data_IF_789688191998
#
_entry.id   IF_789688191998
#
_cell.length_a   1.000
_cell.length_b   1.000
_cell.length_c   1.000
_cell.angle_alpha   90.00
_cell.angle_beta   90.00
_cell.angle_gamma   90.00
#
_symmetry.space_group_name_H-M   'P 1'
#
loop_
_entity.id
_entity.type
_entity.pdbx_description
1 polymer ?
#
# COMPACT_ATOMS: atom_id res chain seq x y z
N UNK A 1 6.86 0.87 -1.79
CA UNK A 1 6.30 1.43 -2.51
C UNK A 1 6.85 3.05 -2.58
N UNK A 2 6.54 3.54 -3.34
CA UNK A 2 6.79 5.22 -3.93
C UNK A 2 5.35 5.43 -3.38
N UNK A 3 5.50 6.82 -3.57
CA UNK A 3 4.17 7.63 -3.60
C UNK A 3 3.14 7.81 -5.11
N UNK A 4 3.91 7.29 -6.15
CA UNK A 4 3.57 7.37 -7.24
C UNK A 4 2.72 5.96 -7.38
N UNK A 5 3.62 5.30 -7.22
CA UNK A 5 3.28 3.34 -7.69
C UNK A 5 1.84 3.74 -6.69
N UNK A 6 1.95 4.26 -5.30
CA UNK A 6 1.19 3.75 -4.94
C UNK A 6 0.16 4.46 -4.85
N UNK A 7 -0.58 6.02 -5.69
CA UNK A 7 -1.41 6.07 -5.92
C UNK A 7 -2.34 5.55 -7.16
N UNK A 8 -1.10 4.86 -8.10
CA UNK A 8 -1.29 3.68 -9.07
C UNK A 8 -2.10 2.72 -8.47
N UNK A 9 -1.82 2.14 -7.59
CA UNK A 9 -2.43 1.10 -6.46
C UNK A 9 -3.90 1.32 -6.36
N UNK A 10 -3.77 2.52 -5.56
CA UNK A 10 -5.35 4.02 -5.05
C UNK A 10 -6.42 3.48 -6.19
N UNK A 11 -5.86 3.99 -7.17
CA UNK A 11 -6.68 4.14 -8.48
C UNK A 11 -7.19 2.50 -8.88
N UNK A 12 -5.89 1.67 -9.37
CA UNK A 12 -6.45 0.61 -9.85
C UNK A 12 -7.22 -0.34 -8.75
N UNK A 13 -7.12 -0.34 -7.61
CA UNK A 13 -7.54 -1.21 -6.72
C UNK A 13 -6.77 -2.85 -6.80
N UNK A 14 -5.71 -2.68 -7.49
CA UNK A 14 -4.96 -3.81 -7.17
C UNK A 14 -4.33 -4.19 -6.31
N UNK A 15 -4.07 -5.36 -5.86
CA UNK A 15 -3.42 -6.08 -4.93
C UNK A 15 -2.04 -5.74 -4.63
N UNK A 16 -2.12 -5.71 -3.07
CA UNK A 16 -0.22 -5.31 -2.82
C UNK A 16 -0.26 -6.51 -1.31
N UNK A 17 1.09 -6.32 -1.23
CA UNK A 17 1.80 -7.13 -0.66
C UNK A 17 2.22 -6.26 0.84
N UNK A 18 1.89 -6.56 2.31
CA UNK A 18 2.60 -6.04 2.84
C UNK A 18 2.89 -7.07 4.00
N UNK A 19 3.66 -7.35 4.88
CA UNK A 19 3.76 -8.72 5.81
C UNK A 19 3.04 -9.97 5.75
N UNK A 20 3.75 -9.96 4.32
CA UNK A 20 2.78 -11.01 3.84
C UNK A 20 1.78 -11.35 3.26
N UNK A 21 0.95 -10.59 3.76
CA UNK A 21 -0.53 -10.89 3.19
C UNK A 21 -1.30 -9.88 2.22
N UNK A 22 -1.90 -10.06 1.70
CA UNK A 22 -2.59 -9.30 0.51
C UNK A 22 -3.52 -8.37 0.63
N UNK A 23 -3.65 -6.76 -0.13
CA UNK A 23 -4.64 -6.24 0.66
C UNK A 23 -4.80 -5.38 -0.76
N UNK A 24 -5.69 -4.12 -0.67
CA UNK A 24 -5.65 -3.23 -1.56
C UNK A 24 -6.16 -2.19 -1.10
N UNK A 25 -5.16 -0.75 -1.25
CA UNK A 25 -5.01 0.44 -1.19
C UNK A 25 -6.34 1.16 -0.54
N UNK A 26 -6.65 1.70 0.07
CA UNK A 26 -7.87 2.10 0.45
C UNK A 26 -7.83 3.81 0.13
N UNK A 27 -6.48 4.34 0.86
CA UNK A 27 -6.43 5.76 0.56
C UNK A 27 -4.86 5.53 1.64
N UNK A 28 -4.56 7.01 0.51
CA UNK A 28 -3.35 7.21 1.19
C UNK A 28 -3.21 8.58 2.56
N UNK A 29 -2.33 8.52 3.24
CA UNK A 29 -1.95 9.34 4.63
C UNK A 29 -0.54 10.05 4.49
N UNK A 30 -0.64 11.47 4.31
CA UNK A 30 0.56 12.42 4.34
C UNK A 30 0.86 12.88 5.52
N UNK A 31 1.52 12.52 6.33
CA UNK A 31 2.28 13.54 7.17
C UNK A 31 3.38 13.83 7.49
N UNK A 32 3.13 15.27 8.33
CA UNK A 32 4.87 16.21 8.00
C UNK A 32 5.27 16.21 9.37
N UNK A 33 6.90 15.77 9.59
CA UNK A 33 7.33 15.55 10.84
C UNK A 33 8.31 16.24 10.53
N UNK A 34 8.51 17.51 11.22
CA UNK A 34 9.78 18.27 11.40
C UNK A 34 10.98 18.29 10.06
N UNK A 35 9.71 18.38 9.04
CA UNK A 35 10.19 18.88 7.56
C UNK A 35 10.19 17.34 6.80
N UNK A 36 10.02 16.04 6.99
CA UNK A 36 10.00 15.29 6.17
C UNK A 36 8.20 14.56 5.86
N UNK A 37 7.89 14.24 4.88
CA UNK A 37 6.69 13.92 4.30
C UNK A 37 6.53 12.39 4.40
N UNK A 38 5.66 11.60 5.42
CA UNK A 38 5.77 10.56 5.35
C UNK A 38 4.24 9.85 4.91
N UNK A 39 4.64 9.09 4.00
CA UNK A 39 3.32 8.73 3.28
C UNK A 39 2.53 7.81 4.31
N UNK A 40 1.61 7.20 4.50
CA UNK A 40 1.29 6.03 5.09
C UNK A 40 -0.04 5.99 4.21
N UNK A 41 -0.71 4.40 4.25
CA UNK A 41 -1.58 3.82 3.57
C UNK A 41 -2.53 3.07 4.38
N UNK A 42 -3.60 3.55 3.75
CA UNK A 42 -5.06 2.83 4.64
C UNK A 42 -5.31 1.32 3.84
N UNK A 43 -4.77 0.19 4.27
CA UNK A 43 -5.14 -0.99 3.34
C UNK A 43 -6.32 -1.80 4.08
N UNK A 44 -7.16 -2.05 3.09
CA UNK A 44 -7.99 -3.46 3.34
C UNK A 44 -7.71 -4.51 3.40
N UNK A 45 -7.41 -5.52 4.38
CA UNK A 45 -7.36 -7.04 4.04
C UNK A 45 -8.76 -7.55 3.39
N UNK A 46 -8.05 -8.30 2.76
CA UNK A 46 -9.46 -8.89 1.56
C UNK A 46 -9.66 -10.07 2.28
N UNK A 47 -8.95 -11.05 3.14
CA UNK A 47 -9.93 -12.03 3.34
C UNK A 47 -10.52 -11.87 5.22
N UNK A 48 -10.13 -11.11 5.77
CA UNK A 48 -10.46 -10.38 7.07
C UNK A 48 -11.23 -9.32 7.10
N UNK A 49 -11.54 -8.76 6.11
CA UNK A 49 -12.22 -7.49 5.69
C UNK A 49 -12.22 -6.82 6.97
N UNK A 50 -10.70 -6.18 7.23
CA UNK A 50 -10.48 -5.67 8.27
C UNK A 50 -9.52 -4.22 7.53
N UNK A 51 -9.09 -3.18 8.37
CA UNK A 51 -8.28 -1.97 7.46
C UNK A 51 -7.30 -2.02 8.80
N UNK A 52 -5.95 -1.91 8.46
CA UNK A 52 -4.58 -1.32 9.01
C UNK A 52 -3.89 -0.20 8.20
N UNK A 53 -3.41 0.54 8.69
CA UNK A 53 -2.68 1.64 8.48
C UNK A 53 -1.22 1.15 8.56
N UNK A 54 -0.57 1.11 7.09
CA UNK A 54 1.21 0.61 7.19
C UNK A 54 2.06 2.01 6.13
N UNK A 55 3.05 2.28 6.99
CA UNK A 55 3.91 3.19 6.04
C UNK A 55 4.04 2.80 4.50
N UNK A 56 3.50 3.16 3.22
CA UNK A 56 3.60 3.20 2.48
C UNK A 56 5.21 2.39 2.24
N UNK A 57 6.27 3.02 2.49
CA UNK A 57 7.70 2.31 1.86
C UNK A 57 7.67 0.77 2.55
N UNK A 58 7.15 0.61 3.00
CA UNK A 58 7.31 -1.12 3.64
C UNK A 58 5.81 -2.17 2.88
N UNK A 59 4.65 -1.21 2.01
CA UNK A 59 3.98 -1.92 0.93
C UNK A 59 5.09 -2.59 -0.22
N UNK A 60 4.60 -3.06 -0.51
CA UNK A 60 5.30 -4.07 -2.07
C UNK A 60 4.60 -4.28 -2.50
N UNK A 61 4.69 -4.31 -3.80
CA UNK A 61 3.89 -4.86 -5.49
C UNK A 61 3.63 -6.38 -5.32
N UNK A 62 2.76 -6.99 -6.00
CA UNK A 62 2.38 -8.31 -6.19
C UNK A 62 4.01 -8.60 -6.71
N UNK A 63 4.46 -9.31 -6.79
CA UNK A 63 5.61 -10.10 -7.95
C UNK A 63 4.32 -11.34 -9.12
N UNK A 64 4.59 -11.41 -10.20
CA UNK A 64 3.76 -11.94 -10.81
C UNK A 64 4.90 -13.58 -11.60
N UNK A 65 5.28 -14.36 -10.66
CA UNK A 65 6.12 -14.99 -11.40
C UNK A 65 5.66 -15.54 -12.27
N UNK A 66 6.39 -16.10 -13.90
CA UNK A 66 5.95 -16.37 -14.75
C UNK A 66 5.46 -15.53 -15.94
N UNK A 67 5.38 -13.94 -15.26
CA UNK A 67 5.53 -12.95 -16.55
C UNK A 67 6.13 -12.72 -16.80
N UNK A 68 7.45 -13.41 -17.25
CA UNK A 68 8.50 -13.32 -18.25
C UNK A 68 8.51 -13.21 -19.74
#
# INVERSE_FOLDING_TARGET
>A
MDVEVGKKYLKSQEKVIYDGSEYTIKSLNFRNWGGYICANALLQDLKANSQIEAPLRLVSEVIKDGEK
#
